data_IF_059244629305
#
_entry.id   IF_059244629305
#
_cell.length_a   1.000
_cell.length_b   1.000
_cell.length_c   1.000
_cell.angle_alpha   90.00
_cell.angle_beta   90.00
_cell.angle_gamma   90.00
#
_symmetry.space_group_name_H-M   'P 1'
#
loop_
_entity.id
_entity.type
_entity.pdbx_description
1 polymer ?
#
# COMPACT_ATOMS: atom_id res chain seq x y z
N UNK A 1 -3.55 1.08 0.07
CA UNK A 1 -2.01 1.64 0.40
C UNK A 1 -1.81 2.02 -1.14
N UNK A 2 -0.46 3.26 -0.91
CA UNK A 2 -0.19 3.78 -2.09
C UNK A 2 1.30 3.98 -2.42
N UNK A 3 1.44 3.57 -3.20
CA UNK A 3 2.62 3.17 -4.05
C UNK A 3 3.31 3.91 -4.95
N UNK A 4 4.13 4.67 -4.52
CA UNK A 4 5.10 5.57 -5.99
C UNK A 4 6.05 5.18 -6.95
N UNK A 5 6.21 4.75 -8.33
CA UNK A 5 6.37 4.03 -8.95
C UNK A 5 7.12 4.80 -9.93
N UNK A 6 8.75 5.20 -9.68
CA UNK A 6 9.59 6.08 -10.03
C UNK A 6 10.84 5.21 -11.29
N UNK A 7 10.17 5.28 -12.12
CA UNK A 7 10.72 4.61 -13.56
C UNK A 7 10.43 5.28 -15.09
N UNK A 8 11.49 5.92 -15.56
CA UNK A 8 11.92 6.78 -17.05
C UNK A 8 11.12 5.71 -17.91
N UNK A 9 11.49 4.15 -18.02
CA UNK A 9 10.97 3.61 -18.86
C UNK A 9 9.03 3.54 -18.65
N UNK A 10 8.06 4.87 -19.78
CA UNK A 10 7.19 4.77 -19.98
C UNK A 10 5.86 3.60 -19.65
N UNK A 11 6.71 2.64 -20.59
CA UNK A 11 5.64 1.48 -20.89
C UNK A 11 6.30 0.35 -19.33
N UNK A 12 7.16 0.49 -19.10
CA UNK A 12 7.40 -0.41 -18.16
C UNK A 12 6.56 0.49 -16.45
N UNK A 13 6.97 1.69 -16.54
CA UNK A 13 5.85 2.41 -15.53
C UNK A 13 3.96 2.06 -15.83
N UNK A 14 4.28 2.38 -16.97
CA UNK A 14 2.33 2.38 -16.89
C UNK A 14 2.21 0.35 -17.04
N UNK A 15 2.89 -0.52 -17.41
CA UNK A 15 2.90 -2.23 -16.93
C UNK A 15 2.92 -2.23 -15.40
N UNK A 16 3.74 -1.56 -14.92
CA UNK A 16 3.78 -1.63 -13.30
C UNK A 16 2.61 -1.16 -12.70
N UNK A 17 2.09 0.27 -12.89
CA UNK A 17 1.25 1.07 -11.89
C UNK A 17 0.07 -0.03 -12.65
N UNK A 18 -0.23 -0.41 -13.48
CA UNK A 18 -1.60 -1.10 -14.06
C UNK A 18 -1.67 -2.41 -13.12
N UNK A 19 -0.62 -3.54 -13.36
CA UNK A 19 -0.61 -4.84 -12.50
C UNK A 19 -0.99 -4.24 -11.29
N UNK A 20 -0.02 -3.22 -10.12
CA UNK A 20 -0.63 -3.05 -8.99
C UNK A 20 -1.46 -2.13 -8.82
N UNK A 21 -2.17 -1.59 -9.87
CA UNK A 21 -3.71 -1.08 -9.29
C UNK A 21 -4.80 -2.22 -9.60
N UNK A 22 -4.58 -3.11 -10.51
CA UNK A 22 -5.23 -4.56 -10.71
C UNK A 22 -5.15 -5.24 -8.90
N UNK A 23 -4.14 -4.64 -8.20
CA UNK A 23 -4.06 -5.95 -7.13
C UNK A 23 -4.53 -5.06 -5.64
N UNK A 24 -4.87 -3.81 -5.76
CA UNK A 24 -5.75 -2.90 -5.29
C UNK A 24 -5.08 -1.16 -4.38
N UNK A 25 -3.79 -1.58 -5.29
CA UNK A 25 -2.99 -0.60 -4.85
C UNK A 25 -3.25 1.06 -5.63
N UNK A 26 -3.54 2.06 -4.62
CA UNK A 26 -2.92 3.33 -5.11
C UNK A 26 -1.88 3.74 -5.93
N UNK A 27 -1.54 4.40 -7.31
CA UNK A 27 -0.45 4.13 -7.60
C UNK A 27 -0.05 5.85 -8.19
N UNK A 28 1.02 6.13 -7.87
CA UNK A 28 1.08 7.57 -8.64
C UNK A 28 2.80 7.19 -10.01
N UNK A 29 2.83 7.70 -10.56
CA UNK A 29 3.99 7.51 -11.37
C UNK A 29 4.68 9.12 -11.75
N UNK A 30 6.24 8.82 -11.17
CA UNK A 30 7.32 9.56 -11.88
C UNK A 30 8.18 9.10 -12.65
N UNK A 31 8.86 10.01 -13.97
CA UNK A 31 9.64 9.34 -14.81
C UNK A 31 10.77 10.05 -14.58
N UNK A 32 11.29 10.86 -13.55
CA UNK A 32 12.55 11.34 -13.41
C UNK A 32 12.96 11.40 -11.92
N UNK A 33 14.32 10.96 -11.70
CA UNK A 33 14.47 10.83 -9.94
C UNK A 33 14.37 12.38 -9.44
N UNK A 34 14.46 13.57 -10.22
CA UNK A 34 14.30 14.62 -9.15
C UNK A 34 12.63 14.85 -9.06
N UNK A 35 11.53 14.87 -10.01
CA UNK A 35 10.29 14.56 -9.98
C UNK A 35 10.20 13.49 -8.92
N UNK A 36 10.33 12.50 -8.94
CA UNK A 36 10.24 11.13 -8.06
C UNK A 36 10.56 11.60 -6.80
N UNK A 37 11.33 12.46 -6.25
CA UNK A 37 12.05 12.48 -4.80
C UNK A 37 10.66 13.81 -4.52
N UNK A 38 10.75 14.76 -5.43
CA UNK A 38 9.62 15.80 -4.90
C UNK A 38 8.37 15.07 -4.33
N UNK A 39 7.98 14.72 -5.55
CA UNK A 39 6.69 13.67 -4.85
C UNK A 39 6.82 13.06 -3.62
N UNK A 40 7.82 11.81 -3.44
CA UNK A 40 8.17 11.36 -2.38
C UNK A 40 8.06 12.41 -0.72
N UNK A 41 8.41 13.55 -1.20
CA UNK A 41 8.49 14.75 0.04
C UNK A 41 7.34 15.19 0.62
N UNK A 42 6.06 15.57 -0.51
CA UNK A 42 5.21 15.89 -0.13
C UNK A 42 3.94 15.16 0.42
N UNK A 43 4.12 13.90 -0.44
CA UNK A 43 2.91 13.02 -0.42
C UNK A 43 3.60 11.64 0.69
N UNK A 44 3.12 11.01 1.17
CA UNK A 44 3.20 9.97 2.70
C UNK A 44 2.63 9.02 1.46
N UNK A 45 3.37 8.04 0.85
CA UNK A 45 3.89 6.89 0.72
C UNK A 45 3.81 5.26 1.71
N UNK A 46 3.20 4.44 0.74
CA UNK A 46 3.73 3.17 1.77
C UNK A 46 4.55 2.88 1.84
N UNK A 47 5.22 3.08 -0.24
CA UNK A 47 6.40 2.43 -0.67
C UNK A 47 6.65 3.19 -1.61
N UNK A 48 7.90 2.79 -1.92
CA UNK A 48 8.41 3.47 -3.33
C UNK A 48 9.20 2.77 -3.98
N UNK A 49 8.55 2.28 -5.58
CA UNK A 49 9.65 1.53 -6.26
C UNK A 49 10.21 2.35 -6.94
N UNK A 50 11.73 2.24 -7.19
CA UNK A 50 12.55 3.23 -7.48
C UNK A 50 13.74 2.86 -8.37
N UNK A 51 13.46 2.75 -9.92
CA UNK A 51 14.84 2.64 -10.91
C UNK A 51 16.21 3.27 -10.27
N UNK A 52 16.98 2.20 -10.38
CA UNK A 52 18.34 2.97 -10.35
C UNK A 52 19.08 3.82 -11.35
N UNK A 53 18.40 3.30 -12.24
CA UNK A 53 18.94 4.22 -13.69
C UNK A 53 18.02 5.53 -14.55
N UNK A 54 18.17 6.08 -13.82
CA UNK A 54 16.84 7.41 -14.13
C UNK A 54 17.43 8.36 -14.72
N UNK A 55 17.08 9.18 -15.27
CA UNK A 55 17.84 10.95 -15.88
C UNK A 55 17.28 11.94 -14.89
N UNK A 56 18.29 12.79 -15.18
CA UNK A 56 18.11 13.67 -14.19
C UNK A 56 18.94 13.66 -13.00
N UNK A 57 18.23 12.60 -12.34
CA UNK A 57 18.88 12.18 -10.71
C UNK A 57 19.21 10.51 -11.00
N UNK A 58 20.02 10.01 -10.06
CA UNK A 58 20.15 8.48 -10.18
C UNK A 58 19.20 8.22 -9.11
N UNK A 59 18.62 7.24 -9.26
CA UNK A 59 17.84 6.68 -7.88
C UNK A 59 18.73 6.22 -6.69
N UNK A 60 19.86 5.47 -6.72
CA UNK A 60 20.38 6.16 -5.77
C UNK A 60 20.87 6.99 -4.63
N UNK A 61 21.23 8.44 -5.52
CA UNK A 61 20.90 9.50 -5.08
C UNK A 61 19.80 9.61 -4.69
N UNK A 62 19.08 9.80 -5.35
CA UNK A 62 17.65 9.92 -5.04
C UNK A 62 17.21 9.33 -3.18
N UNK A 63 17.44 7.87 -3.59
CA UNK A 63 17.64 7.05 -1.55
C UNK A 63 18.06 7.70 -0.92
N UNK A 64 19.52 8.15 -1.08
CA UNK A 64 20.06 8.92 0.13
C UNK A 64 20.01 10.06 0.26
N UNK A 65 19.01 10.47 -0.48
CA UNK A 65 18.39 11.90 -0.02
C UNK A 65 17.18 12.19 0.14
N UNK A 66 16.63 11.27 0.57
CA UNK A 66 15.36 10.76 0.53
C UNK A 66 15.68 10.31 2.05
N UNK A 67 16.47 9.49 2.34
CA UNK A 67 17.33 8.86 3.88
C UNK A 67 17.96 10.19 4.73
N UNK A 68 18.19 11.33 4.19
CA UNK A 68 18.87 12.42 4.56
C UNK A 68 17.51 13.33 5.18
N UNK A 69 16.80 13.18 4.45
CA UNK A 69 15.35 14.21 4.76
C UNK A 69 14.24 13.44 5.28
N UNK A 70 14.78 12.13 6.44
CA UNK A 70 14.05 11.35 7.30
C UNK A 70 12.50 10.92 6.85
N UNK A 71 12.82 10.61 5.15
CA UNK A 71 11.49 9.83 3.96
C UNK A 71 11.89 8.55 4.80
N UNK A 72 11.25 7.22 5.70
CA UNK A 72 11.48 6.26 6.12
C UNK A 72 10.79 5.47 5.36
N UNK A 73 9.93 5.79 4.12
CA UNK A 73 8.96 4.83 3.23
C UNK A 73 9.93 4.15 2.99
N UNK A 74 9.17 2.82 2.89
CA UNK A 74 10.47 1.47 2.41
C UNK A 74 10.49 1.73 0.78
N UNK A 75 11.29 1.52 0.42
CA UNK A 75 12.07 1.77 -0.79
C UNK A 75 13.06 0.55 -1.66
N UNK A 76 12.30 0.07 -2.44
CA UNK A 76 12.32 -1.53 -3.56
C UNK A 76 13.17 -0.70 -4.43
N UNK A 77 14.53 -0.94 -4.44
CA UNK A 77 15.12 -0.59 -5.89
C UNK A 77 14.91 -1.73 -6.89
N UNK A 78 14.91 -1.32 -7.94
CA UNK A 78 14.78 -1.68 -9.08
C UNK A 78 15.97 -1.55 -9.78
N UNK A 79 16.77 -2.99 -10.51
CA UNK A 79 18.11 -2.50 -11.26
C UNK A 79 18.31 -3.52 -12.88
N UNK A 80 18.92 -3.14 -13.33
CA UNK A 80 19.40 -4.32 -14.42
C UNK A 80 20.91 -4.67 -13.70
N UNK A 81 21.44 -4.30 -13.08
CA UNK A 81 22.56 -4.51 -11.99
C UNK A 81 22.85 -5.78 -11.46
N UNK A 82 23.26 -6.67 -11.77
CA UNK A 82 23.16 -7.86 -11.21
C UNK A 82 24.47 -8.40 -10.10
N UNK A 83 25.52 -7.60 -10.42
CA UNK A 83 26.76 -7.83 -9.37
C UNK A 83 26.87 -7.28 -8.24
N UNK A 84 27.18 -8.23 -7.51
CA UNK A 84 27.09 -8.00 -6.14
C UNK A 84 27.62 -6.99 -5.47
N UNK A 85 28.42 -6.27 -6.04
CA UNK A 85 28.91 -4.63 -5.41
C UNK A 85 27.66 -3.46 -5.77
N UNK A 86 27.12 -3.99 -6.83
CA UNK A 86 26.17 -3.35 -6.98
C UNK A 86 24.45 -3.14 -6.20
N UNK A 87 24.86 -4.25 -5.56
CA UNK A 87 23.60 -4.80 -4.62
C UNK A 87 23.76 -4.13 -2.98
N UNK A 88 25.64 -4.28 -2.92
CA UNK A 88 25.89 -3.57 -1.50
C UNK A 88 25.25 -2.21 -1.37
N UNK A 89 26.58 -1.83 -2.96
CA UNK A 89 26.04 0.01 -2.85
C UNK A 89 24.73 0.41 -2.85
N UNK A 90 23.43 -0.13 -3.29
CA UNK A 90 21.54 -0.38 -3.06
C UNK A 90 21.65 -0.40 -1.72
N UNK A 91 21.75 -1.53 -0.71
CA UNK A 91 21.15 -1.42 0.44
C UNK A 91 22.18 -0.61 1.51
N UNK A 92 23.82 -0.02 1.17
CA UNK A 92 24.32 0.91 1.59
C UNK A 92 23.65 2.25 1.62
N UNK A 93 22.82 2.35 0.63
CA UNK A 93 22.36 3.83 0.19
C UNK A 93 21.11 3.88 1.06
N UNK A 94 20.33 2.64 2.03
CA UNK A 94 19.51 2.99 2.51
C UNK A 94 18.00 2.13 2.24
N UNK A 95 18.48 1.74 1.06
CA UNK A 95 17.29 0.62 0.53
C UNK A 95 16.85 -0.02 1.12
N UNK A 96 15.51 -0.71 1.23
CA UNK A 96 14.79 -1.86 2.02
C UNK A 96 15.15 -3.02 1.47
N UNK A 97 15.08 -3.46 0.03
CA UNK A 97 15.16 -4.30 -0.56
C UNK A 97 15.79 -3.83 -2.36
N UNK A 98 15.63 -4.67 -3.02
CA UNK A 98 16.18 -4.56 -4.40
C UNK A 98 15.97 -5.64 -5.33
N UNK A 99 15.16 -5.58 -6.73
CA UNK A 99 15.14 -6.58 -7.08
C UNK A 99 15.38 -6.41 -8.83
N UNK A 100 16.39 -7.47 -9.28
CA UNK A 100 16.61 -7.38 -10.43
C UNK A 100 15.63 -7.05 -11.74
N UNK A 101 16.00 -6.67 -12.88
CA UNK A 101 15.25 -6.58 -14.43
C UNK A 101 16.15 -7.78 -15.19
N UNK A 102 15.28 -8.28 -15.77
CA UNK A 102 14.21 -8.47 -15.65
C UNK A 102 13.45 -9.47 -14.65
N UNK A 103 12.17 -9.13 -13.75
CA UNK A 103 11.31 -9.88 -13.13
C UNK A 103 9.97 -10.23 -13.44
N UNK A 104 9.65 -11.43 -12.75
CA UNK A 104 8.33 -11.59 -12.95
C UNK A 104 7.38 -10.65 -11.91
N UNK A 105 6.49 -10.68 -12.40
CA UNK A 105 5.62 -9.55 -11.42
C UNK A 105 4.70 -10.04 -10.13
N UNK A 106 4.97 -11.60 -9.78
CA UNK A 106 4.74 -12.45 -8.83
C UNK A 106 6.23 -12.22 -7.43
N UNK A 107 7.33 -11.97 -8.42
CA UNK A 107 7.95 -11.96 -7.48
C UNK A 107 8.32 -10.26 -6.82
N UNK A 108 7.96 -8.99 -7.61
CA UNK A 108 7.58 -7.92 -7.25
C UNK A 108 6.73 -7.78 -6.36
N UNK A 109 5.25 -8.38 -6.72
CA UNK A 109 4.52 -8.23 -5.39
C UNK A 109 4.82 -8.69 -4.05
N UNK A 110 5.27 -10.61 -4.28
CA UNK A 110 6.18 -10.47 -2.86
C UNK A 110 7.05 -9.76 -2.18
N UNK A 111 7.91 -9.40 -2.90
CA UNK A 111 8.61 -8.21 -1.81
C UNK A 111 8.17 -7.25 -1.36
N UNK A 112 7.17 -6.73 -2.13
CA UNK A 112 6.11 -5.12 -2.22
C UNK A 112 5.32 -5.76 -0.68
N UNK A 113 5.14 -6.89 -0.51
CA UNK A 113 4.49 -7.03 0.51
C UNK A 113 5.00 -7.55 1.88
N UNK A 114 6.28 -7.84 1.38
CA UNK A 114 7.28 -8.30 2.38
C UNK A 114 7.74 -7.32 3.51
N UNK A 115 7.79 -6.03 2.29
CA UNK A 115 8.13 -4.57 2.85
C UNK A 115 7.27 -3.78 3.58
N UNK A 116 6.07 -3.39 2.99
CA UNK A 116 5.00 -3.64 3.26
C UNK A 116 4.89 -3.90 5.28
N UNK A 117 4.97 -4.88 5.17
CA UNK A 117 4.50 -6.27 6.61
C UNK A 117 5.66 -5.65 7.49
N UNK A 118 6.94 -5.20 7.11
CA UNK A 118 8.04 -4.81 7.97
C UNK A 118 7.67 -3.50 8.67
N UNK A 119 6.68 -2.42 8.54
CA UNK A 119 6.38 -1.33 9.55
C UNK A 119 5.32 -1.73 10.19
N UNK A 120 5.04 -2.89 10.80
CA UNK A 120 3.51 -2.91 11.26
C UNK A 120 4.35 -4.44 12.77
N UNK A 121 4.08 -3.98 13.68
CA UNK A 121 4.64 -5.08 14.45
C UNK A 121 3.38 -6.15 14.73
N UNK A 122 2.37 -6.54 13.50
CA UNK A 122 1.79 -8.07 13.59
C UNK A 122 1.93 -9.45 13.59
N UNK A 123 2.17 -10.26 14.69
CA UNK A 123 2.46 -11.23 14.45
C UNK A 123 1.46 -12.24 13.70
N UNK A 124 2.96 -12.92 13.06
CA UNK A 124 2.36 -14.01 11.51
C UNK A 124 1.79 -13.68 10.41
N UNK A 125 1.66 -12.42 10.18
CA UNK A 125 1.64 -11.62 8.71
C UNK A 125 0.09 -11.74 8.61
N UNK A 126 -0.88 -11.95 9.69
CA UNK A 126 -2.33 -11.76 9.64
C UNK A 126 -2.72 -10.61 10.12
N UNK A 127 -3.65 -10.06 9.73
CA UNK A 127 -4.09 -8.75 10.48
C UNK A 127 -5.69 -9.59 11.04
N UNK A 128 -5.63 -8.91 12.09
CA UNK A 128 -7.14 -9.57 13.09
C UNK A 128 -7.65 -8.57 14.04
N UNK A 129 -8.85 -8.57 14.09
CA UNK A 129 -9.75 -7.61 14.82
C UNK A 129 -10.54 -8.42 15.44
N UNK A 130 -10.82 -9.52 16.26
CA UNK A 130 -11.50 -9.86 17.07
C UNK A 130 -12.03 -10.92 16.56
N UNK A 131 -13.50 -11.37 16.01
CA UNK A 131 -13.47 -12.53 14.82
C UNK A 131 -13.54 -12.26 13.31
N UNK A 132 -12.67 -11.47 13.01
CA UNK A 132 -12.62 -10.43 11.78
C UNK A 132 -10.99 -10.96 11.29
N UNK A 133 -10.40 -11.81 10.42
CA UNK A 133 -9.28 -12.35 9.97
C UNK A 133 -8.77 -11.56 8.86
N UNK A 134 -7.77 -11.37 8.19
CA UNK A 134 -7.34 -11.19 6.88
C UNK A 134 -5.81 -11.50 6.65
N UNK A 135 -5.50 -12.17 5.91
CA UNK A 135 -4.41 -12.14 4.90
C UNK A 135 -4.01 -11.81 4.17
N UNK A 136 -3.06 -10.81 3.90
CA UNK A 136 -2.38 -9.95 2.88
C UNK A 136 -1.82 -10.78 1.59
N UNK A 137 -0.92 -11.73 2.35
CA UNK A 137 -0.65 -12.68 1.68
C UNK A 137 -1.36 -13.44 0.54
N UNK A 138 -2.34 -14.05 1.26
CA UNK A 138 -2.89 -14.67 0.13
C UNK A 138 -4.46 -13.89 -0.13
N UNK A 139 -4.47 -12.73 0.09
CA UNK A 139 -5.62 -12.22 -0.73
C UNK A 139 -6.99 -12.81 0.37
N UNK A 140 -7.08 -13.42 1.22
CA UNK A 140 -7.88 -14.25 2.11
C UNK A 140 -8.63 -13.52 3.40
N UNK A 141 -9.88 -13.29 3.18
CA UNK A 141 -10.26 -12.47 4.31
C UNK A 141 -11.54 -13.48 5.09
N UNK A 142 -11.72 -13.60 6.61
CA UNK A 142 -13.18 -14.37 7.48
C UNK A 142 -13.07 -13.61 8.06
N UNK A 143 -14.62 -13.84 8.43
CA UNK A 143 -15.07 -13.73 9.65
C UNK A 143 -15.74 -14.57 10.59
N UNK A 144 -15.34 -14.96 11.83
CA UNK A 144 -16.14 -16.41 12.47
C UNK A 144 -16.33 -17.72 11.49
N UNK A 145 -14.98 -17.62 11.04
CA UNK A 145 -14.56 -18.66 10.35
C UNK A 145 -15.13 -18.82 8.94
N UNK A 146 -16.01 -17.96 8.30
CA UNK A 146 -16.87 -17.68 7.11
C UNK A 146 -15.48 -17.16 6.02
N UNK A 147 -15.27 -17.31 4.95
CA UNK A 147 -14.87 -16.56 3.92
C UNK A 147 -15.19 -15.41 2.98
N UNK A 148 -14.79 -14.60 3.11
CA UNK A 148 -15.38 -13.53 2.73
C UNK A 148 -14.76 -13.02 1.19
N UNK A 149 -15.72 -12.87 0.17
CA UNK A 149 -14.74 -12.35 -0.81
C UNK A 149 -15.05 -10.82 -1.21
N UNK A 150 -14.37 -10.39 -1.48
CA UNK A 150 -13.49 -8.96 -1.57
C UNK A 150 -12.94 -8.31 -2.84
N UNK A 151 -13.61 -7.47 -3.23
CA UNK A 151 -12.93 -6.92 -4.83
C UNK A 151 -11.76 -6.18 -4.03
N UNK A 152 -10.76 -5.80 -5.21
CA UNK A 152 -9.51 -5.33 -5.13
C UNK A 152 -9.90 -4.27 -3.81
N UNK A 153 -10.84 -3.27 -4.15
CA UNK A 153 -10.81 -1.78 -3.85
C UNK A 153 -11.86 -2.31 -2.49
N UNK A 154 -12.76 -2.89 -2.02
CA UNK A 154 -13.13 -3.18 -0.67
C UNK A 154 -11.78 -4.11 -0.12
N UNK A 155 -11.07 -4.83 -0.43
CA UNK A 155 -9.96 -5.21 0.54
C UNK A 155 -8.93 -4.31 1.05
N UNK A 156 -8.57 -3.46 -0.11
CA UNK A 156 -7.74 -2.42 0.40
C UNK A 156 -8.42 -1.50 1.66
N UNK A 157 -9.57 -1.23 0.93
CA UNK A 157 -10.23 -0.36 2.44
C UNK A 157 -10.26 -1.16 3.30
N UNK A 158 -10.55 -2.34 3.52
CA UNK A 158 -10.16 -2.76 4.86
C UNK A 158 -9.13 -3.59 5.17
N UNK A 159 -8.14 -3.67 4.41
CA UNK A 159 -6.55 -3.86 4.92
C UNK A 159 -6.54 -2.46 5.40
N UNK A 160 -6.90 -1.38 5.38
CA UNK A 160 -6.78 0.11 5.28
C UNK A 160 -6.62 0.79 6.91
N UNK A 161 -8.32 -0.02 7.23
CA UNK A 161 -9.19 0.43 8.41
C UNK A 161 -8.13 -0.74 9.47
N UNK A 162 -7.88 -2.11 9.04
CA UNK A 162 -7.29 -3.20 9.82
C UNK A 162 -6.13 -2.82 10.36
N UNK A 163 -5.14 -1.87 9.43
CA UNK A 163 -4.12 -1.07 9.77
C UNK A 163 -3.92 0.56 10.94
N UNK A 164 -5.72 0.48 11.10
CA UNK A 164 -5.85 1.29 12.29
C UNK A 164 -6.67 1.44 13.15
N UNK A 165 -6.16 0.24 14.11
CA UNK A 165 -7.28 -0.31 14.85
C UNK A 165 -8.26 0.56 16.29
N UNK A 166 -9.28 0.55 16.03
CA UNK A 166 -9.98 1.51 16.94
C UNK A 166 -9.71 3.10 16.85
N UNK A 167 -9.11 3.72 15.66
CA UNK A 167 -8.94 4.70 15.26
C UNK A 167 -10.06 5.25 14.38
N UNK A 168 -9.81 6.32 14.24
CA UNK A 168 -11.09 7.17 13.59
C UNK A 168 -10.24 7.46 12.11
N UNK A 169 -10.76 7.06 11.10
CA UNK A 169 -10.18 6.85 9.62
C UNK A 169 -11.04 8.15 8.52
N UNK A 170 -10.27 9.50 8.55
CA UNK A 170 -10.79 10.35 7.75
C UNK A 170 -11.23 10.04 6.03
N UNK A 171 -12.02 10.49 5.76
CA UNK A 171 -12.43 10.44 4.46
C UNK A 171 -11.06 10.60 3.38
N UNK A 172 -10.79 11.53 3.57
CA UNK A 172 -9.20 12.21 2.98
C UNK A 172 -8.50 11.22 3.28
N UNK A 173 -8.10 10.57 4.34
CA UNK A 173 -6.56 9.33 4.53
C UNK A 173 -7.28 8.45 3.36
N UNK A 174 -8.65 8.02 3.49
CA UNK A 174 -8.73 6.98 2.57
C UNK A 174 -8.92 7.03 1.24
N UNK A 175 -9.04 8.35 1.11
CA UNK A 175 -9.18 8.48 -0.37
C UNK A 175 -7.41 8.68 -1.00
N UNK A 176 -6.33 9.65 0.12
CA UNK A 176 -4.94 9.60 -0.61
C UNK A 176 -4.54 8.32 -0.52
N UNK A 177 -5.11 7.18 0.46
CA UNK A 177 -4.48 5.68 0.13
C UNK A 177 -5.12 5.07 -0.70
N UNK A 178 -6.18 4.77 -0.96
CA UNK A 178 -6.94 4.07 -2.19
C UNK A 178 -7.17 4.26 -3.29
N UNK A 179 -7.32 5.71 -3.61
CA UNK A 179 -7.24 6.05 -4.98
C UNK A 179 -6.34 7.20 -5.22
N UNK A 180 -5.52 7.28 -6.68
CA UNK A 180 -4.64 7.89 -7.00
C UNK A 180 -5.08 8.72 -7.30
N UNK A 181 -3.70 9.93 -7.53
CA UNK A 181 -4.32 11.88 -7.28
C UNK A 181 -4.94 12.30 -8.76
N UNK A 182 -5.10 11.77 -9.59
CA UNK A 182 -5.81 11.92 -10.50
C UNK A 182 -7.36 11.57 -10.57
N UNK A 183 -7.73 11.06 -9.56
CA UNK A 183 -9.22 10.55 -9.82
C UNK A 183 -9.74 11.66 -8.29
N UNK A 184 -10.16 12.46 -9.26
CA UNK A 184 -11.40 13.36 -9.19
C UNK A 184 -12.79 12.55 -7.97
N UNK A 185 -12.40 12.05 -6.72
CA UNK A 185 -13.35 11.57 -6.33
C UNK A 185 -14.93 12.60 -6.32
N UNK A 186 -15.78 11.70 -7.18
CA UNK A 186 -17.70 11.98 -6.45
C UNK A 186 -17.48 12.09 -4.98
N UNK A 187 -17.95 13.10 -4.51
CA UNK A 187 -18.01 13.15 -2.94
C UNK A 187 -18.31 11.95 -2.23
N UNK A 188 -19.09 10.71 -2.78
CA UNK A 188 -19.62 9.59 -2.44
C UNK A 188 -19.11 8.24 -2.78
N UNK A 189 -18.05 8.04 -3.26
CA UNK A 189 -17.57 6.78 -4.06
C UNK A 189 -17.27 6.31 -2.72
N UNK A 190 -16.28 7.02 -1.56
CA UNK A 190 -16.10 6.04 -0.64
C UNK A 190 -17.28 5.68 0.34
N UNK A 191 -18.32 6.39 0.49
CA UNK A 191 -19.56 6.07 1.30
C UNK A 191 -19.96 4.81 0.57
N UNK A 192 -19.96 4.90 -0.95
CA UNK A 192 -20.46 3.52 -1.63
C UNK A 192 -19.30 2.02 -1.53
N UNK A 193 -18.30 2.38 -1.15
CA UNK A 193 -17.44 1.03 -1.06
C UNK A 193 -17.44 1.10 0.40
N UNK A 194 -17.60 2.04 1.28
CA UNK A 194 -17.95 1.23 2.99
C UNK A 194 -19.29 0.81 3.04
N UNK A 195 -20.26 1.23 2.28
CA UNK A 195 -21.68 0.08 2.33
C UNK A 195 -21.77 -1.15 1.96
N UNK A 196 -20.46 -0.97 0.77
CA UNK A 196 -20.52 -2.44 -0.10
C UNK A 196 -19.52 -3.35 0.96
N UNK A 197 -18.63 -2.92 1.65
CA UNK A 197 -17.81 -3.13 2.57
C UNK A 197 -18.82 -3.69 3.81
N UNK A 198 -19.89 -3.31 4.14
CA UNK A 198 -20.36 -3.33 5.55
C UNK A 198 -21.85 -4.87 5.16
N UNK A 199 -22.00 -4.60 3.85
CA UNK A 199 -22.66 -5.43 3.23
C UNK A 199 -22.14 -6.95 3.54
N UNK A 200 -20.71 -7.06 3.43
CA UNK A 200 -20.00 -8.38 3.64
C UNK A 200 -19.64 -8.89 4.99
N UNK A 201 -18.54 -7.53 5.73
CA UNK A 201 -18.00 -7.85 6.69
C UNK A 201 -19.27 -7.50 8.29
N UNK A 202 -20.69 -7.11 8.18
CA UNK A 202 -21.24 -6.80 9.14
C UNK A 202 -22.58 -7.01 9.05
N UNK A 203 -23.47 -6.80 7.44
CA UNK A 203 -24.92 -7.79 7.58
C UNK A 203 -25.09 -9.40 7.75
N UNK A 204 -23.72 -10.09 7.66
CA UNK A 204 -24.54 -11.43 7.77
C UNK A 204 -24.27 -11.82 9.26
N UNK A 205 -23.76 -10.90 9.69
CA UNK A 205 -23.29 -11.16 11.23
C UNK A 205 -23.91 -10.04 12.41
N UNK A 206 -24.21 -10.85 13.98
CA UNK A 206 -24.59 -10.43 14.76
C UNK A 206 -24.63 -8.76 15.09
N UNK A 207 -22.86 -8.30 15.28
CA UNK A 207 -22.30 -7.45 15.45
C UNK A 207 -21.70 -6.57 14.42
N UNK A 208 -21.91 -5.17 14.19
CA UNK A 208 -21.28 -4.59 13.63
C UNK A 208 -20.09 -4.05 13.73
N UNK A 209 -18.57 -4.10 13.09
CA UNK A 209 -17.69 -3.62 13.42
C UNK A 209 -16.99 -2.41 13.03
N UNK A 210 -17.65 -2.19 11.87
CA UNK A 210 -17.26 -0.47 10.97
C UNK A 210 -18.36 0.39 11.25
N UNK A 211 -18.03 1.18 11.87
CA UNK A 211 -19.29 2.26 12.35
C UNK A 211 -18.78 3.78 11.64
N UNK A 212 -19.85 4.48 11.58
CA UNK A 212 -19.74 5.75 10.97
C UNK A 212 -19.19 7.09 12.23
N UNK A 213 -18.34 7.69 12.24
CA UNK A 213 -18.30 8.68 12.90
C UNK A 213 -18.70 9.89 11.95
N UNK A 214 -19.73 10.23 12.64
CA UNK A 214 -20.74 11.24 11.63
C UNK A 214 -19.84 12.89 11.42
N UNK A 215 -19.35 13.55 10.38
CA UNK A 215 -18.53 14.40 10.10
C UNK A 215 -17.44 14.28 10.13
N UNK A 216 -16.95 12.91 10.50
CA UNK A 216 -15.24 12.72 10.75
C UNK A 216 -14.54 11.91 9.70
N UNK A 217 -15.44 10.52 9.61
CA UNK A 217 -15.09 9.36 9.12
C UNK A 217 -15.62 8.20 9.61
N UNK A 218 -14.90 6.68 8.99
CA UNK A 218 -15.46 5.68 9.63
C UNK A 218 -14.32 5.27 10.27
N UNK A 219 -14.52 3.84 11.35
CA UNK A 219 -13.69 3.36 12.02
C UNK A 219 -14.32 1.98 12.07
N UNK A 220 -12.93 1.30 12.27
CA UNK A 220 -13.26 -0.99 12.48
C UNK A 220 -13.05 -0.61 14.09
N UNK A 221 -14.21 -1.08 14.81
CA UNK A 221 -13.29 -1.71 16.26
C UNK A 221 -13.85 -3.15 16.26
N UNK A 222 -13.33 -3.91 17.21
CA UNK A 222 -13.97 -5.26 17.71
C UNK A 222 -15.22 -5.56 18.09
N UNK A 223 -15.64 -6.87 17.86
CA UNK A 223 -17.22 -6.92 18.15
C UNK A 223 -16.74 -6.72 20.14
N UNK A 224 -17.81 -6.30 20.95
CA UNK A 224 -17.84 -5.60 22.49
C UNK A 224 -18.07 -7.15 23.04
N UNK A 225 -17.00 -7.30 24.23
CA UNK A 225 -16.35 -8.90 24.10
C UNK A 225 -18.06 -9.28 25.16
N UNK A 226 -18.47 -10.19 25.32
CA UNK A 226 -19.57 -11.03 25.85
C UNK A 226 -18.76 -11.00 27.37
N UNK A 227 -19.56 -10.19 28.12
CA UNK A 227 -19.43 -10.73 29.31
C UNK A 227 -20.08 -11.68 29.72
#
# INVERSE_FOLDING_TARGET
>A
MRILVIEDNHRLNSSLAASLAHEGYSVDSAYDGQEGQDLAEITAYDLILLDIMLPEKDGLEVCRDLRRRRVHTPILLLTARDRVDDRVQGLDCGADDYLVKPFAMRELLARLRALLRRQQPYLEGRLAMGNLVMDPITHTVEREGHPLVLTPKEFALLEYLLYHPNQVVTREMIEQHIWNYDFECESNVIDVYVRRLRRKIDAPFAVKMLTTVRGVGYRLQPPPERG
#
